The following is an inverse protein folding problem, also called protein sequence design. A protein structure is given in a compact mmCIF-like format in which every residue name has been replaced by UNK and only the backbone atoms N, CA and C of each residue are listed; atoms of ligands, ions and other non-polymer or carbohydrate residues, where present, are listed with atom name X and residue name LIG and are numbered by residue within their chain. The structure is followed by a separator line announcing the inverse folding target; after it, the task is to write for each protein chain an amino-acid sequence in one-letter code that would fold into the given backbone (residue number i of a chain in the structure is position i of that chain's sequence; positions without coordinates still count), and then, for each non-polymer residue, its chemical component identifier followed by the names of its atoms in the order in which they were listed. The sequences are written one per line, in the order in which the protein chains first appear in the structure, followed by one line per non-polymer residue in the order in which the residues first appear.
data_IF_508145755892
#
_entry.id   IF_508145755892
#
_cell.length_a   1.000
_cell.length_b   1.000
_cell.length_c   1.000
_cell.angle_alpha   90.00
_cell.angle_beta   90.00
_cell.angle_gamma   90.00
#
_symmetry.space_group_name_H-M   'P 1'
#
loop_
_entity.id
_entity.type
_entity.pdbx_description
1 polymer ?
#
# COMPACT_ATOMS: atom_id res chain seq x y z
N UNK A 1 -5.09 7.72 11.06
CA UNK A 1 -4.48 6.64 11.42
C UNK A 1 -4.11 5.46 10.79
N UNK A 2 -2.77 4.98 10.48
CA UNK A 2 -2.09 4.22 9.68
C UNK A 2 -1.97 3.17 10.79
N UNK A 3 -2.30 1.62 10.00
CA UNK A 3 -2.12 0.56 10.07
C UNK A 3 -1.07 -0.65 9.55
N UNK A 4 0.11 -1.01 10.33
CA UNK A 4 0.65 -1.69 9.44
C UNK A 4 1.18 -2.75 9.88
N UNK A 5 0.41 -3.14 11.11
CA UNK A 5 0.89 -4.21 11.80
C UNK A 5 0.79 -5.97 11.34
N UNK A 6 1.83 -6.82 11.58
CA UNK A 6 1.99 -8.24 11.26
C UNK A 6 0.02 -8.70 11.97
N UNK A 7 -0.50 -8.67 11.40
CA UNK A 7 -1.77 -9.31 11.83
C UNK A 7 -2.41 -10.67 11.25
N UNK A 8 -2.65 -11.98 12.01
CA UNK A 8 -3.14 -12.64 11.23
C UNK A 8 -4.45 -12.71 10.35
N UNK A 9 -5.47 -11.69 11.36
CA UNK A 9 -6.80 -11.95 11.46
C UNK A 9 -6.80 -9.90 11.13
N UNK A 10 -8.28 -9.75 10.47
CA UNK A 10 -8.31 -8.38 10.65
C UNK A 10 -9.08 -7.92 12.09
N UNK A 11 -9.34 -7.27 12.86
CA UNK A 11 -9.96 -6.48 14.05
C UNK A 11 -11.50 -5.71 13.86
N UNK A 12 -12.23 -6.03 14.44
CA UNK A 12 -13.26 -4.70 14.18
C UNK A 12 -13.46 -3.71 15.36
N UNK A 13 -13.45 -2.15 14.76
CA UNK A 13 -12.88 -1.32 15.72
C UNK A 13 -14.58 -0.58 15.66
N UNK A 14 -15.21 -0.63 15.05
CA UNK A 14 -16.46 -0.12 15.05
C UNK A 14 -17.13 0.49 16.35
N UNK A 15 -16.75 0.06 17.16
CA UNK A 15 -17.34 0.32 18.83
C UNK A 15 -16.01 1.41 19.40
N UNK A 16 -15.08 1.96 18.61
CA UNK A 16 -14.07 2.50 19.12
C UNK A 16 -14.26 3.81 18.77
N UNK A 17 -14.62 5.22 19.76
CA UNK A 17 -14.76 6.38 19.45
C UNK A 17 -13.77 6.94 18.17
N UNK A 18 -13.65 7.22 17.21
CA UNK A 18 -12.55 7.54 16.40
C UNK A 18 -12.97 9.20 16.19
N UNK A 19 -11.86 9.98 16.03
CA UNK A 19 -12.05 11.87 15.72
C UNK A 19 -13.26 11.71 14.59
N UNK A 20 -13.91 12.85 14.01
CA UNK A 20 -14.37 13.48 13.58
C UNK A 20 -13.89 14.52 12.48
N UNK A 21 -13.44 14.51 11.43
CA UNK A 21 -13.27 13.42 10.42
C UNK A 21 -11.98 12.52 10.96
N UNK A 22 -12.17 11.23 10.59
CA UNK A 22 -10.86 9.90 10.40
C UNK A 22 -10.49 9.63 8.81
N UNK A 23 -9.56 9.77 8.84
CA UNK A 23 -9.01 9.07 7.52
C UNK A 23 -7.81 8.29 8.17
N UNK A 24 -8.51 6.62 7.78
CA UNK A 24 -7.74 5.44 8.28
C UNK A 24 -6.97 4.58 6.87
N UNK A 25 -6.01 4.33 7.25
CA UNK A 25 -5.19 4.28 5.98
C UNK A 25 -4.62 2.88 6.20
N UNK A 26 -4.95 1.21 5.74
CA UNK A 26 -4.57 0.29 6.30
C UNK A 26 -3.70 -0.67 5.07
N UNK A 27 -2.38 -0.55 5.58
CA UNK A 27 -1.58 -1.60 4.88
C UNK A 27 -0.88 -2.55 4.98
N UNK A 28 -2.31 -3.22 5.81
CA UNK A 28 -1.95 -4.55 6.36
C UNK A 28 -2.34 -5.61 5.43
N UNK A 29 -1.55 -6.41 5.40
CA UNK A 29 -2.04 -7.90 4.49
C UNK A 29 -1.69 -9.09 4.91
N UNK A 30 -2.85 -9.78 5.14
CA UNK A 30 -4.25 -9.12 5.16
C UNK A 30 -4.49 -8.18 5.84
N UNK A 31 -5.65 -7.43 5.58
CA UNK A 31 -6.23 -6.44 5.92
C UNK A 31 -6.48 -6.35 7.36
N UNK A 32 -5.90 -5.07 8.36
CA UNK A 32 -5.69 -5.24 9.66
C UNK A 32 -7.11 -4.60 10.04
N UNK A 33 -8.17 -4.30 8.80
CA UNK A 33 -9.50 -3.59 9.43
C UNK A 33 -10.83 -4.24 8.59
N UNK A 34 -11.74 -5.26 9.88
CA UNK A 34 -12.38 -5.77 8.91
C UNK A 34 -13.39 -4.74 7.96
N UNK A 35 -13.46 -5.41 6.76
CA UNK A 35 -14.38 -4.40 5.53
C UNK A 35 -15.24 -4.21 5.46
N UNK A 36 -16.27 -4.60 6.57
CA UNK A 36 -17.43 -3.79 7.50
C UNK A 36 -17.51 -2.81 8.02
N UNK A 37 -16.20 -2.37 8.28
CA UNK A 37 -16.16 -0.79 9.34
C UNK A 37 -16.81 0.22 8.38
N UNK A 38 -17.83 0.62 8.89
CA UNK A 38 -18.30 1.29 8.75
C UNK A 38 -18.94 2.65 9.63
N UNK A 39 -18.15 4.10 9.81
CA UNK A 39 -18.97 4.79 10.80
C UNK A 39 -18.97 6.31 10.11
N UNK A 40 -19.73 7.03 10.69
CA UNK A 40 -19.98 8.34 9.85
C UNK A 40 -18.88 9.15 10.35
N UNK A 41 -18.65 10.08 8.82
CA UNK A 41 -17.27 10.56 9.39
C UNK A 41 -15.87 9.85 9.25
N UNK A 42 -15.20 8.39 9.09
CA UNK A 42 -14.51 7.67 8.99
C UNK A 42 -14.32 7.47 7.77
N UNK A 43 -13.65 7.31 6.76
CA UNK A 43 -13.25 6.65 5.36
C UNK A 43 -11.71 6.24 5.49
N UNK A 44 -11.90 5.15 4.63
CA UNK A 44 -10.84 3.99 5.52
C UNK A 44 -9.56 3.87 3.85
N UNK A 45 -9.43 3.74 3.67
CA UNK A 45 -8.11 3.59 2.34
C UNK A 45 -6.73 2.72 2.49
N UNK A 46 -6.93 1.88 1.93
CA UNK A 46 -6.41 0.91 1.08
C UNK A 46 -4.98 1.42 1.15
N UNK A 47 -3.85 1.39 2.21
CA UNK A 47 -2.77 1.43 2.15
C UNK A 47 -1.86 0.58 1.58
N UNK A 48 -0.48 1.21 1.09
CA UNK A 48 0.46 0.44 0.84
C UNK A 48 0.29 -0.62 -0.65
N UNK A 49 -0.62 0.42 -1.79
CA UNK A 49 -1.05 0.22 -3.09
C UNK A 49 -0.29 1.42 -3.81
N UNK A 50 -0.03 1.41 -4.65
CA UNK A 50 0.75 2.03 -6.22
C UNK A 50 -0.28 1.60 -7.19
N UNK A 51 -0.67 2.76 -7.88
CA UNK A 51 -0.99 2.27 -9.63
C UNK A 51 0.00 2.88 -10.34
N UNK A 52 0.45 2.34 -11.86
CA UNK A 52 1.05 2.73 -12.38
C UNK A 52 -0.15 3.03 -13.56
N UNK A 53 1.33 4.43 -14.47
CA UNK A 53 0.35 4.82 -15.63
C UNK A 53 0.23 4.28 -16.65
N UNK A 54 0.57 2.57 -17.37
CA UNK A 54 0.01 2.09 -17.86
C UNK A 54 -0.11 0.93 -17.42
N UNK A 55 -1.04 -0.46 -18.28
CA UNK A 55 -1.75 -1.49 -18.26
C UNK A 55 -0.43 -2.36 -17.58
N UNK A 56 -0.78 -3.45 -16.93
CA UNK A 56 0.78 -4.61 -16.64
C UNK A 56 -0.49 -5.68 -17.20
N UNK A 57 0.00 -6.63 -18.13
CA UNK A 57 -0.62 -7.55 -18.80
C UNK A 57 -0.49 -9.09 -17.54
N UNK A 58 -1.26 -9.46 -16.53
CA UNK A 58 -0.86 -10.48 -15.66
C UNK A 58 -2.56 -10.69 -14.50
N UNK A 59 -2.31 -12.14 -13.91
CA UNK A 59 -3.34 -12.00 -13.54
C UNK A 59 -2.95 -12.28 -11.87
N UNK A 60 -2.10 -11.81 -11.21
CA UNK A 60 -2.41 -11.92 -10.15
C UNK A 60 -2.74 -10.79 -8.93
N UNK A 61 -2.81 -10.08 -9.64
CA UNK A 61 -3.55 -8.54 -8.93
C UNK A 61 -5.17 -8.93 -9.07
N UNK A 62 -5.86 -10.03 -9.99
CA UNK A 62 -7.07 -9.92 -9.84
C UNK A 62 -7.56 -11.03 -8.79
N UNK A 63 -6.47 -12.77 -8.52
CA UNK A 63 -6.11 -13.04 -6.95
C UNK A 63 -6.54 -12.56 -5.90
N UNK A 64 -5.56 -11.05 -6.01
CA UNK A 64 -5.52 -10.78 -4.64
C UNK A 64 -6.68 -9.52 -4.45
N UNK A 65 -7.61 -9.44 -5.26
CA UNK A 65 -9.03 -8.17 -5.32
C UNK A 65 -8.24 -6.83 -5.45
N UNK A 66 -7.60 -6.40 -6.10
CA UNK A 66 -7.74 -4.91 -6.63
C UNK A 66 -8.37 -4.66 -6.72
N UNK A 67 -8.82 -3.08 -7.13
CA UNK A 67 -9.80 -2.25 -7.88
C UNK A 67 -9.64 -2.20 -8.98
N UNK A 68 -8.52 -1.43 -9.53
CA UNK A 68 -7.71 -1.99 -10.52
C UNK A 68 -7.12 -2.85 -11.22
N UNK A 69 -7.30 -4.08 -10.96
CA UNK A 69 -6.05 -4.86 -11.26
C UNK A 69 -4.74 -5.13 -12.11
N UNK A 70 -5.31 -4.38 -13.54
CA UNK A 70 -4.66 -4.15 -14.87
C UNK A 70 -3.33 -2.89 -14.39
N UNK A 71 -3.21 -2.32 -13.68
CA UNK A 71 -2.70 -0.97 -13.25
C UNK A 71 -2.20 -0.91 -11.88
N UNK A 72 -2.81 -1.65 -10.90
CA UNK A 72 -2.89 -1.04 -9.13
C UNK A 72 -2.23 -2.58 -8.81
N UNK A 73 -1.37 -2.19 -7.72
CA UNK A 73 -0.29 -3.38 -6.92
C UNK A 73 -0.22 -3.22 -5.67
N UNK A 74 0.56 -3.67 -5.18
CA UNK A 74 1.14 -3.54 -3.94
C UNK A 74 2.26 -2.77 -4.26
N UNK A 75 3.01 -1.61 -3.02
CA UNK A 75 4.27 -1.29 -3.08
C UNK A 75 5.35 -1.85 -2.93
N UNK A 76 5.16 -3.07 -2.15
CA UNK A 76 6.29 -4.10 -2.32
C UNK A 76 6.74 -4.68 -3.48
N UNK A 77 5.75 -5.33 -4.45
CA UNK A 77 5.94 -5.81 -5.52
C UNK A 77 6.41 -5.03 -6.43
N UNK A 78 5.81 -3.12 -6.53
CA UNK A 78 6.63 -2.41 -7.42
C UNK A 78 7.94 -2.04 -6.86
N UNK A 79 8.42 -2.42 -5.30
CA UNK A 79 9.94 -2.03 -5.32
C UNK A 79 10.72 -2.89 -5.71
N UNK A 80 10.57 -3.67 -6.21
CA UNK A 80 10.73 -5.04 -6.97
C UNK A 80 11.06 -4.71 -8.73
N UNK A 81 9.77 -3.71 -9.28
CA UNK A 81 10.22 -3.68 -10.51
C UNK A 81 11.04 -2.30 -10.65
N UNK A 82 11.18 -1.47 -9.42
CA UNK A 82 11.68 -0.45 -9.45
C UNK A 82 13.35 -0.82 -9.08
N UNK A 83 13.45 -1.54 -8.50
CA UNK A 83 14.70 -2.04 -8.39
C UNK A 83 15.79 -2.72 -9.59
N UNK A 84 14.95 -3.54 -10.49
CA UNK A 84 14.92 -3.77 -11.99
C UNK A 84 15.05 -2.43 -12.89
N UNK A 85 14.03 -1.41 -13.05
CA UNK A 85 14.34 -0.38 -13.66
C UNK A 85 15.88 0.56 -13.47
N UNK A 86 15.79 0.76 -12.02
CA UNK A 86 17.22 1.28 -11.63
C UNK A 86 18.40 0.61 -11.75
N UNK A 87 18.28 -0.55 -12.39
CA UNK A 87 19.81 -1.83 -11.85
C UNK A 87 20.01 -1.75 -10.66
N UNK A 88 19.48 -1.56 -9.40
CA UNK A 88 19.99 -1.89 -8.01
C UNK A 88 19.32 -3.23 -7.67
N UNK A 89 20.17 -4.42 -8.10
CA UNK A 89 20.75 -4.91 -7.64
C UNK A 89 20.71 -5.68 -6.15
N UNK A 90 19.81 -5.39 -5.30
CA UNK A 90 20.95 -5.25 -3.77
C UNK A 90 19.21 -5.96 -3.16
N UNK A 91 19.63 -5.85 -1.87
CA UNK A 91 18.17 -6.40 -1.00
C UNK A 91 17.85 -4.56 -0.17
N UNK A 92 17.34 -4.15 -1.20
CA UNK A 92 17.53 -2.52 -0.63
C UNK A 92 16.81 -2.26 0.53
N UNK A 93 15.60 -2.88 0.31
CA UNK A 93 14.89 -3.30 2.09
C UNK A 93 14.95 -3.85 2.88
N UNK A 94 15.85 -3.98 3.83
CA UNK A 94 16.07 -5.32 4.48
C UNK A 94 16.28 -5.68 6.23
N UNK A 95 15.60 -6.52 6.83
CA UNK A 95 16.16 -6.24 8.45
C UNK A 95 15.47 -5.44 8.94
N UNK A 96 14.64 -5.56 9.87
CA UNK A 96 13.99 -4.71 10.54
C UNK A 96 14.44 -3.41 11.41
N UNK A 97 13.30 -2.21 11.57
CA UNK A 97 14.09 -0.82 11.82
C UNK A 97 15.54 -0.28 10.84
N UNK A 98 15.52 -0.85 9.45
CA UNK A 98 16.50 -0.47 8.58
C UNK A 98 16.51 0.44 7.63
N UNK A 99 14.55 0.69 7.84
CA UNK A 99 15.01 1.92 6.71
C UNK A 99 14.72 2.87 6.84
N UNK A 100 15.74 3.67 6.08
CA UNK A 100 16.10 5.72 6.51
C UNK A 100 15.13 6.50 5.30
N UNK A 101 15.40 7.39 5.68
CA UNK A 101 14.47 8.63 5.00
C UNK A 101 15.08 8.94 3.75
N UNK A 102 16.51 8.76 3.39
CA UNK A 102 16.91 8.84 2.72
C UNK A 102 17.03 7.76 1.03
N UNK A 103 16.80 6.38 1.92
CA UNK A 103 15.95 5.39 0.95
C UNK A 103 14.50 5.44 0.65
N UNK A 104 14.05 5.87 1.67
CA UNK A 104 12.88 6.06 1.03
C UNK A 104 12.28 7.27 0.26
N UNK A 105 13.17 8.18 0.17
CA UNK A 105 12.88 9.30 -0.78
C UNK A 105 13.77 8.94 -2.16
N UNK A 106 14.96 8.07 -2.15
CA UNK A 106 14.97 7.36 -3.28
C UNK A 106 14.20 6.29 -4.15
N UNK A 107 13.85 5.87 -3.34
CA UNK A 107 12.71 4.80 -3.85
C UNK A 107 11.13 5.34 -4.61
N UNK A 108 11.20 6.52 -3.62
CA UNK A 108 10.08 7.36 -4.40
C UNK A 108 10.56 8.57 -5.00
N UNK A 109 11.76 8.75 -5.49
CA UNK A 109 12.01 9.74 -6.92
C UNK A 109 12.24 8.76 -8.23
N UNK A 110 12.60 7.30 -7.63
CA UNK A 110 12.31 6.37 -8.64
C UNK A 110 11.07 5.95 -8.96
N UNK A 111 10.38 5.84 -7.74
CA UNK A 111 8.42 5.64 -8.26
C UNK A 111 8.02 6.65 -8.89
N UNK A 112 8.12 7.79 -8.76
CA UNK A 112 7.44 8.76 -9.89
C UNK A 112 7.96 8.60 -11.02
N UNK A 113 9.51 8.17 -11.11
CA UNK A 113 10.18 8.56 -12.18
C UNK A 113 9.28 7.21 -13.84
N UNK A 114 9.57 6.38 -12.84
CA UNK A 114 8.61 5.20 -13.51
C UNK A 114 7.31 5.32 -13.69
N UNK A 115 6.51 6.24 -13.59
CA UNK A 115 5.25 6.36 -13.73
C UNK A 115 4.45 5.66 -12.75
N UNK A 116 4.56 5.26 -11.46
CA UNK A 116 3.84 5.07 -10.31
C UNK A 116 3.30 5.82 -9.55
N UNK A 117 2.20 6.25 -9.15
CA UNK A 117 1.05 6.93 -7.96
C UNK A 117 0.64 6.01 -7.02
N UNK A 118 0.93 7.01 -5.52
CA UNK A 118 0.10 6.51 -4.73
C UNK A 118 -1.34 6.52 -4.98
N UNK A 119 -2.04 5.19 -4.73
CA UNK A 119 -3.52 4.86 -4.69
C UNK A 119 -4.42 6.38 -3.76
N UNK A 120 -4.64 7.40 -4.19
CA UNK A 120 -5.23 9.01 -4.13
C UNK A 120 -7.02 8.89 -3.88
N UNK A 121 -7.45 8.03 -4.58
CA UNK A 121 -9.03 7.33 -4.24
C UNK A 121 -9.66 6.66 -3.07
N UNK A 122 -10.72 6.73 -2.27
CA UNK A 122 -11.34 6.05 -1.68
C UNK A 122 -12.90 5.29 -2.22
#
# INVERSE_FOLDING_TARGET
VVWVASMPRGVDISQIPLRNPCLLIDGGYPKNLDAKMQQPGVCVLKGGIVEHALDIDWQIMELVNMDVPGRQLFACFAEAMLLEFEQLWTNFSWGRNQITVEKMEQIGTASCKHGFQPLLSF
#
